data_IF_497230751863
#
_entry.id   IF_497230751863
#
_cell.length_a   1.000
_cell.length_b   1.000
_cell.length_c   1.000
_cell.angle_alpha   90.00
_cell.angle_beta   90.00
_cell.angle_gamma   90.00
#
_symmetry.space_group_name_H-M   'P 1'
#
loop_
_entity.id
_entity.type
_entity.pdbx_description
1 polymer ?
#
# COMPACT_ATOMS: atom_id res chain seq x y z
N UNK A 1 6.82 19.97 -15.83
CA UNK A 1 6.00 19.90 -14.50
C UNK A 1 6.85 18.58 -13.52
N UNK A 2 7.40 19.55 -12.57
CA UNK A 2 8.44 18.57 -11.45
C UNK A 2 6.99 17.27 -11.15
N UNK A 3 7.18 16.13 -11.42
CA UNK A 3 6.80 14.86 -11.19
C UNK A 3 7.19 14.91 -9.52
N UNK A 4 6.64 15.20 -8.69
CA UNK A 4 6.23 15.35 -7.50
C UNK A 4 6.59 13.50 -7.37
N UNK A 5 7.50 13.07 -6.44
CA UNK A 5 7.71 11.47 -6.15
C UNK A 5 6.98 11.32 -5.12
N UNK A 6 5.35 11.03 -5.35
CA UNK A 6 4.56 10.81 -4.32
C UNK A 6 5.11 9.18 -3.78
N UNK A 7 5.54 9.40 -2.62
CA UNK A 7 5.84 8.12 -2.46
C UNK A 7 4.75 6.97 -2.27
N UNK A 8 4.77 5.86 -2.64
CA UNK A 8 3.83 5.10 -2.73
C UNK A 8 3.75 3.94 -1.08
N UNK A 9 2.29 3.62 -1.06
CA UNK A 9 1.97 2.82 0.10
C UNK A 9 1.73 1.89 -0.13
N UNK A 10 1.91 0.56 0.57
CA UNK A 10 0.61 -0.43 0.53
C UNK A 10 0.31 -0.68 1.61
N UNK A 11 -1.48 -1.32 1.55
CA UNK A 11 -2.01 -1.40 2.50
C UNK A 11 -1.82 -3.31 2.57
N UNK A 12 -1.97 -3.52 4.33
CA UNK A 12 -1.65 -4.94 4.62
C UNK A 12 -2.81 -5.03 6.00
N UNK A 13 -3.10 -6.04 6.02
CA UNK A 13 -3.78 -6.96 7.28
C UNK A 13 -3.04 -8.72 7.65
N UNK A 14 -2.76 -8.32 9.27
CA UNK A 14 -2.02 -9.31 9.06
C UNK A 14 -3.01 -10.85 9.08
N UNK A 15 -4.48 -10.80 9.05
CA UNK A 15 -5.15 -11.66 8.86
C UNK A 15 -5.29 -12.18 7.06
N UNK A 16 -5.06 -11.20 6.26
CA UNK A 16 -5.55 -11.36 5.24
C UNK A 16 -4.40 -11.35 4.16
N UNK A 17 -3.37 -10.72 4.87
CA UNK A 17 -1.95 -10.70 3.66
C UNK A 17 -2.09 -8.85 3.05
N UNK A 18 -1.60 -8.73 2.29
CA UNK A 18 -1.54 -7.70 1.35
C UNK A 18 -3.08 -7.42 0.42
N UNK A 19 -3.28 -6.14 0.76
CA UNK A 19 -4.91 -5.59 0.77
C UNK A 19 -4.62 -4.56 -0.89
N UNK A 20 -3.46 -3.97 -0.79
CA UNK A 20 -3.48 -3.24 -1.66
C UNK A 20 -1.97 -3.26 -2.21
N UNK A 21 -2.41 -2.84 -3.73
CA UNK A 21 -0.62 -3.02 -4.40
C UNK A 21 0.03 -1.48 -3.85
N UNK A 22 0.96 -0.92 -4.77
CA UNK A 22 1.37 0.70 -4.35
C UNK A 22 0.53 1.25 -5.01
N UNK A 23 0.45 2.41 -3.84
CA UNK A 23 -0.66 3.28 -4.50
C UNK A 23 -0.12 4.43 -3.14
N UNK A 24 -1.23 5.63 -3.18
CA UNK A 24 -1.18 6.32 -2.79
C UNK A 24 -1.59 6.73 -1.02
N UNK A 25 -1.30 6.96 0.07
CA UNK A 25 -1.25 7.36 1.21
C UNK A 25 -3.04 7.02 1.49
N UNK A 26 -3.85 7.59 0.56
CA UNK A 26 -5.09 8.05 0.45
C UNK A 26 -5.99 6.69 0.59
N UNK A 27 -5.42 6.32 -0.75
CA UNK A 27 -5.76 5.07 -0.97
C UNK A 27 -5.49 3.83 0.20
N UNK A 28 -4.14 3.80 0.71
CA UNK A 28 -3.96 2.91 1.83
C UNK A 28 -4.41 3.01 3.04
N UNK A 29 -5.03 3.83 3.20
CA UNK A 29 -6.40 4.25 4.37
C UNK A 29 -7.43 3.98 4.09
N UNK A 30 -8.24 4.31 2.87
CA UNK A 30 -9.72 3.81 2.30
C UNK A 30 -9.50 2.47 2.22
N UNK A 31 -8.55 1.77 1.58
CA UNK A 31 -8.70 0.20 1.35
C UNK A 31 -8.72 -0.32 3.28
N UNK A 32 -7.86 0.18 3.84
CA UNK A 32 -7.82 -0.44 5.34
C UNK A 32 -9.18 -0.15 5.87
N UNK A 33 -10.00 0.82 6.02
CA UNK A 33 -10.88 1.33 6.47
C UNK A 33 -12.00 0.54 5.76
N UNK A 34 -12.55 0.73 4.74
CA UNK A 34 -13.16 -0.63 4.24
C UNK A 34 -13.21 -1.88 4.47
N UNK A 35 -11.41 -2.73 4.64
CA UNK A 35 -11.76 -3.87 4.88
C UNK A 35 -11.66 -3.88 6.06
N UNK A 36 -11.41 -3.02 7.27
CA UNK A 36 -11.90 -2.95 8.94
C UNK A 36 -13.68 -2.90 8.93
N UNK A 37 -14.01 -2.57 8.17
CA UNK A 37 -15.65 -2.35 8.47
C UNK A 37 -16.43 -3.61 7.78
N UNK A 38 -15.68 -4.45 6.85
CA UNK A 38 -16.02 -5.90 6.52
C UNK A 38 -15.84 -6.61 7.36
N UNK A 39 -14.03 -6.89 7.94
CA UNK A 39 -14.05 -7.79 8.69
C UNK A 39 -13.05 -6.67 10.08
N UNK A 40 -14.45 -7.15 10.84
CA UNK A 40 -14.50 -6.90 12.12
C UNK A 40 -13.30 -7.32 12.93
N UNK A 41 -12.00 -6.07 13.72
CA UNK A 41 -11.00 -7.08 14.32
C UNK A 41 -9.78 -7.48 13.75
N UNK A 42 -9.35 -7.11 12.59
CA UNK A 42 -8.61 -7.67 11.59
C UNK A 42 -7.74 -6.11 11.98
N UNK A 43 -6.07 -6.83 12.12
CA UNK A 43 -5.24 -5.72 12.52
C UNK A 43 -4.53 -5.20 10.94
N UNK A 44 -4.66 -3.92 10.59
CA UNK A 44 -3.98 -3.19 9.57
C UNK A 44 -3.16 -2.43 9.62
N UNK A 45 -2.25 -2.74 8.72
CA UNK A 45 -1.31 -1.21 8.74
C UNK A 45 -0.86 -0.78 7.49
N UNK A 46 -0.51 0.09 7.27
CA UNK A 46 -0.07 0.84 5.65
C UNK A 46 1.32 0.82 6.04
N UNK A 47 1.99 0.98 4.67
CA UNK A 47 4.00 0.76 4.74
C UNK A 47 4.43 1.90 3.61
N UNK A 48 4.95 2.73 3.70
CA UNK A 48 5.60 3.23 2.81
C UNK A 48 6.48 2.18 1.76
N UNK A 49 6.29 2.20 0.37
CA UNK A 49 6.87 1.54 -0.53
C UNK A 49 8.09 2.18 -1.58
N UNK A 50 9.28 1.93 -0.97
CA UNK A 50 10.58 2.57 -1.79
C UNK A 50 9.85 2.32 -2.54
N UNK A 51 10.45 3.32 -3.51
CA UNK A 51 10.26 3.25 -5.10
C UNK A 51 11.74 2.39 -5.45
N UNK A 52 11.43 0.82 -5.25
CA UNK A 52 12.12 -0.26 -5.89
C UNK A 52 13.07 0.56 -7.37
N UNK A 53 14.06 0.96 -7.35
CA UNK A 53 14.76 0.67 -8.05
C UNK A 53 15.27 -0.44 -8.58
N UNK A 54 14.20 -0.98 -9.62
CA UNK A 54 14.45 -1.72 -10.22
C UNK A 54 15.81 -1.56 -10.82
N UNK A 55 17.03 -1.43 -10.86
CA UNK A 55 17.79 -1.98 -11.57
C UNK A 55 17.62 -2.67 -12.79
N UNK A 56 17.28 -2.46 -13.37
CA UNK A 56 17.05 -3.46 -14.66
C UNK A 56 18.14 -4.72 -14.48
N UNK A 57 16.84 -5.74 -14.62
CA UNK A 57 17.31 -7.44 -15.11
C UNK A 57 16.76 -7.17 -16.62
N UNK A 58 17.35 -6.49 -17.69
CA UNK A 58 16.86 -6.83 -18.91
C UNK A 58 17.32 -8.68 -18.83
N UNK A 59 16.41 -9.17 -19.87
CA UNK A 59 17.11 -10.21 -19.73
C UNK A 59 15.95 -11.00 -21.47
#
# INVERSE_FOLDING_TARGET
MSQQKHANYQATCKQCGMLQHAGSLNQAVTTIEHHKAINKGHKCSYQPIKPTTQQGTQS
#
